data_IF_693953857913
#
_entry.id   IF_693953857913
#
_cell.length_a   1.000
_cell.length_b   1.000
_cell.length_c   1.000
_cell.angle_alpha   90.00
_cell.angle_beta   90.00
_cell.angle_gamma   90.00
#
_symmetry.space_group_name_H-M   'P 1'
#
loop_
_entity.id
_entity.type
_entity.pdbx_description
1 polymer ?
#
# COMPACT_ATOMS: atom_id res chain seq x y z
N UNK A 1 10.28 -15.17 -15.28
CA UNK A 1 10.75 -13.45 -14.76
C UNK A 1 11.94 -13.78 -13.95
N UNK A 2 12.50 -12.53 -14.10
CA UNK A 2 13.54 -12.89 -13.39
C UNK A 2 13.47 -11.60 -12.11
N UNK A 3 13.45 -10.93 -12.81
CA UNK A 3 12.85 -9.32 -11.59
C UNK A 3 12.08 -9.65 -10.20
N UNK A 4 12.80 -8.93 -9.59
CA UNK A 4 11.63 -8.61 -8.48
C UNK A 4 10.41 -8.14 -7.97
N UNK A 5 9.48 -8.95 -7.67
CA UNK A 5 8.02 -9.15 -7.63
C UNK A 5 7.33 -8.34 -6.31
N UNK A 6 7.48 -6.75 -5.78
CA UNK A 6 7.04 -6.31 -4.58
C UNK A 6 5.38 -6.06 -4.30
N UNK A 7 5.02 -6.80 -5.37
CA UNK A 7 3.23 -6.35 -5.17
C UNK A 7 2.80 -6.78 -6.32
N UNK A 8 1.46 -6.61 -6.11
CA UNK A 8 0.36 -6.85 -7.43
C UNK A 8 0.83 -5.41 -8.54
N UNK A 9 0.87 -4.48 -7.66
CA UNK A 9 1.06 -3.65 -8.52
C UNK A 9 2.32 -3.43 -9.28
N UNK A 10 3.48 -4.72 -9.13
CA UNK A 10 4.40 -4.65 -10.23
C UNK A 10 4.11 -6.12 -11.24
N UNK A 11 2.96 -6.47 -11.49
CA UNK A 11 2.56 -7.32 -12.65
C UNK A 11 3.61 -6.92 -14.07
N UNK A 12 4.40 -8.01 -14.57
CA UNK A 12 4.95 -7.75 -15.47
C UNK A 12 4.74 -8.30 -16.95
N UNK A 13 3.29 -7.69 -16.92
CA UNK A 13 2.27 -8.41 -18.00
C UNK A 13 3.35 -7.85 -19.33
N UNK A 14 3.77 -6.89 -19.63
CA UNK A 14 4.54 -6.38 -20.63
C UNK A 14 5.50 -7.05 -21.27
N UNK A 15 6.80 -7.60 -20.14
CA UNK A 15 7.67 -8.77 -20.65
C UNK A 15 7.37 -9.60 -21.06
N UNK A 16 6.06 -10.50 -20.20
CA UNK A 16 5.46 -11.57 -20.80
C UNK A 16 4.32 -11.22 -21.76
N UNK A 17 4.16 -10.60 -22.26
CA UNK A 17 3.92 -10.27 -23.80
C UNK A 17 5.09 -10.91 -24.66
N UNK A 18 5.90 -9.67 -24.48
CA UNK A 18 7.08 -9.24 -25.11
C UNK A 18 7.35 -10.33 -25.51
N UNK A 19 8.12 -10.85 -24.50
CA UNK A 19 8.28 -12.84 -25.06
C UNK A 19 7.55 -13.73 -25.36
N UNK A 20 5.87 -13.31 -25.94
CA UNK A 20 5.41 -14.30 -26.44
C UNK A 20 4.49 -15.04 -25.20
N UNK A 21 4.46 -14.92 -24.42
CA UNK A 21 3.58 -15.84 -23.40
C UNK A 21 2.47 -15.62 -23.52
N UNK A 22 1.05 -16.83 -23.40
CA UNK A 22 0.14 -16.77 -23.62
C UNK A 22 -0.77 -16.69 -22.33
N UNK A 23 0.13 -16.63 -21.30
CA UNK A 23 -0.47 -17.04 -19.70
C UNK A 23 0.65 -16.45 -18.27
N UNK A 24 0.16 -15.72 -17.69
CA UNK A 24 0.88 -15.44 -16.40
C UNK A 24 0.42 -15.92 -15.23
N UNK A 25 1.12 -16.45 -14.13
CA UNK A 25 0.70 -16.61 -12.62
C UNK A 25 1.57 -16.04 -11.89
N UNK A 26 0.72 -14.76 -11.02
CA UNK A 26 1.07 -14.27 -10.42
C UNK A 26 0.76 -14.24 -9.03
N UNK A 27 1.85 -15.41 -7.66
CA UNK A 27 1.45 -15.29 -6.53
C UNK A 27 1.94 -14.28 -5.19
N UNK A 28 1.01 -14.95 -4.23
CA UNK A 28 1.08 -13.92 -3.11
C UNK A 28 0.73 -12.74 -2.71
N UNK A 29 0.00 -12.51 -3.89
CA UNK A 29 -0.95 -11.59 -4.01
C UNK A 29 -1.99 -10.68 -4.43
N UNK A 30 -3.19 -10.59 -3.74
CA UNK A 30 -4.47 -10.02 -3.76
C UNK A 30 -4.74 -9.16 -5.33
N UNK A 31 -5.33 -9.54 -6.06
CA UNK A 31 -5.54 -9.11 -7.91
C UNK A 31 -5.72 -7.17 -7.21
N UNK A 32 -4.99 -6.65 -7.49
CA UNK A 32 -4.73 -4.99 -7.79
C UNK A 32 -5.21 -4.56 -9.17
N UNK A 33 -4.87 -5.44 -9.84
CA UNK A 33 -4.84 -4.93 -11.20
C UNK A 33 -5.88 -5.97 -12.51
N UNK A 34 -7.37 -5.00 -13.11
CA UNK A 34 -7.81 -5.50 -13.43
C UNK A 34 -7.67 -6.46 -14.11
N UNK A 35 -7.99 -7.81 -14.47
CA UNK A 35 -7.46 -8.70 -15.81
C UNK A 35 -7.96 -8.13 -17.01
N UNK A 36 -8.71 -7.33 -16.97
CA UNK A 36 -8.91 -6.39 -18.52
C UNK A 36 -7.75 -5.33 -18.74
N UNK A 37 -6.96 -5.55 -17.99
CA UNK A 37 -6.11 -4.39 -18.26
C UNK A 37 -4.91 -4.73 -18.69
N UNK A 38 -4.73 -5.84 -18.97
CA UNK A 38 -3.31 -6.74 -19.42
C UNK A 38 -3.24 -6.94 -20.81
N UNK A 39 -4.11 -6.44 -21.37
CA UNK A 39 -3.80 -6.14 -22.93
C UNK A 39 -3.80 -7.81 -23.07
N UNK A 40 -4.45 -8.32 -22.77
CA UNK A 40 -4.27 -9.89 -24.27
C UNK A 40 -3.58 -11.04 -23.61
N UNK A 41 -2.70 -10.31 -21.99
CA UNK A 41 -2.29 -11.90 -21.60
C UNK A 41 -3.06 -12.37 -20.57
N UNK A 42 -3.29 -13.30 -20.54
CA UNK A 42 -4.56 -14.13 -19.41
C UNK A 42 -3.59 -14.18 -18.11
N UNK A 43 -3.70 -13.94 -17.17
CA UNK A 43 -3.66 -13.90 -15.55
C UNK A 43 -4.24 -14.80 -14.42
N UNK A 44 -3.69 -15.47 -14.01
CA UNK A 44 -3.81 -16.00 -12.57
C UNK A 44 -3.11 -15.65 -11.37
N UNK A 45 -3.75 -15.23 -10.48
CA UNK A 45 -3.40 -15.05 -9.14
C UNK A 45 -3.70 -15.78 -8.40
N UNK A 46 -2.22 -16.75 -7.54
CA UNK A 46 -2.48 -17.55 -6.61
C UNK A 46 -2.43 -17.04 -5.75
N UNK A 47 -3.45 -16.58 -4.38
CA UNK A 47 -3.54 -16.33 -3.31
C UNK A 47 -2.86 -17.18 -2.34
N UNK A 48 -1.34 -16.72 -0.87
CA UNK A 48 -1.46 -17.39 -0.16
C UNK A 48 -2.02 -17.51 1.39
N UNK A 49 -2.98 -18.41 2.00
CA UNK A 49 -3.42 -18.19 2.79
C UNK A 49 -2.86 -19.05 3.92
N UNK A 50 -2.78 -18.10 5.08
CA UNK A 50 -1.28 -18.15 6.16
C UNK A 50 -2.44 -18.56 7.07
N UNK A 51 -2.29 -19.65 8.11
CA UNK A 51 -3.13 -20.43 8.74
C UNK A 51 -2.61 -19.07 10.26
N UNK A 52 -3.85 -19.08 11.10
CA UNK A 52 -3.31 -18.75 12.86
C UNK A 52 -4.45 -19.25 13.56
N UNK A 53 -4.50 -19.39 14.92
CA UNK A 53 -4.63 -19.53 16.11
C UNK A 53 -6.20 -18.37 16.26
N UNK A 54 -7.09 -18.84 15.41
CA UNK A 54 -7.79 -17.66 15.83
C UNK A 54 -8.12 -17.74 17.69
N UNK A 55 -8.68 -18.36 17.98
CA UNK A 55 -8.54 -18.70 20.07
C UNK A 55 -7.44 -17.90 20.61
N UNK A 56 -6.09 -18.02 20.04
CA UNK A 56 -5.02 -17.35 20.80
C UNK A 56 -5.08 -15.80 20.08
N UNK A 57 -5.65 -15.56 19.07
CA UNK A 57 -5.90 -14.35 18.90
C UNK A 57 -7.08 -13.67 19.57
N UNK A 58 -7.98 -14.07 19.51
CA UNK A 58 -9.36 -13.67 20.22
C UNK A 58 -9.00 -13.14 21.62
N UNK A 59 -8.59 -14.30 22.06
CA UNK A 59 -8.34 -14.40 23.59
C UNK A 59 -6.86 -13.03 23.79
N UNK A 60 -6.00 -12.84 23.51
CA UNK A 60 -4.73 -11.82 23.04
C UNK A 60 -5.75 -10.45 23.21
N UNK A 61 -6.63 -10.34 22.21
CA UNK A 61 -7.60 -9.07 22.01
C UNK A 61 -8.32 -9.07 23.72
N UNK A 62 -9.07 -9.73 23.62
CA UNK A 62 -9.80 -9.84 25.30
C UNK A 62 -8.63 -9.69 26.52
N UNK A 63 -7.60 -10.28 26.50
CA UNK A 63 -6.74 -9.81 27.65
C UNK A 63 -6.37 -8.26 27.84
N UNK A 64 -6.25 -7.71 26.11
CA UNK A 64 -5.74 -6.52 26.40
C UNK A 64 -6.62 -5.01 25.94
N UNK A 65 -7.69 -5.55 25.86
CA UNK A 65 -8.97 -4.78 25.76
C UNK A 65 -10.06 -4.86 26.10
N UNK A 66 -10.71 -4.02 27.01
CA UNK A 66 -12.17 -4.40 27.97
C UNK A 66 -13.29 -4.55 26.85
N UNK A 67 -14.28 -5.08 26.91
CA UNK A 67 -15.58 -5.25 26.04
C UNK A 67 -16.01 -3.77 25.71
N UNK A 68 -16.70 -4.00 24.87
CA UNK A 68 -17.57 -2.65 23.83
C UNK A 68 -16.44 -1.45 23.88
N UNK A 69 -14.88 -1.98 23.42
CA UNK A 69 -14.49 -1.15 23.02
C UNK A 69 -14.41 -0.67 21.35
N UNK A 70 -14.70 0.24 21.08
CA UNK A 70 -15.27 0.24 19.21
C UNK A 70 -13.53 -0.05 18.61
N UNK A 71 -13.21 -0.93 17.94
CA UNK A 71 -11.61 -1.33 17.21
C UNK A 71 -11.72 -1.41 15.76
N UNK A 72 -10.73 -0.62 14.73
CA UNK A 72 -10.67 -0.91 14.01
C UNK A 72 -9.78 -2.39 13.77
N UNK A 73 -10.35 -3.24 12.78
CA UNK A 73 -9.42 -4.23 12.02
C UNK A 73 -9.07 -4.97 10.95
N UNK A 74 -8.13 -5.28 11.17
CA UNK A 74 -7.82 -5.65 9.66
C UNK A 74 -8.71 -7.19 9.11
N UNK A 75 -8.66 -7.96 9.74
CA UNK A 75 -9.21 -9.49 9.39
C UNK A 75 -10.46 -10.06 9.61
N UNK A 76 -10.73 -9.85 11.15
CA UNK A 76 -11.69 -10.82 11.08
C UNK A 76 -13.13 -10.38 12.21
N UNK A 77 -14.07 -10.57 11.26
CA UNK A 77 -15.60 -10.19 12.03
C UNK A 77 -16.20 -10.79 13.57
N UNK A 78 -15.06 -12.09 14.22
CA UNK A 78 -15.09 -12.89 15.03
C UNK A 78 -15.50 -12.50 16.26
N UNK A 79 -14.76 -10.81 16.18
CA UNK A 79 -14.56 -10.07 17.55
C UNK A 79 -16.02 -9.50 17.84
N UNK A 80 -16.87 -9.32 16.61
CA UNK A 80 -18.07 -8.80 17.02
C UNK A 80 -19.14 -8.99 17.77
N UNK A 81 -19.44 -10.26 18.50
CA UNK A 81 -20.04 -10.12 19.57
C UNK A 81 -19.56 -9.63 20.94
N UNK A 82 -18.29 -9.34 21.22
CA UNK A 82 -18.18 -8.50 22.44
C UNK A 82 -17.45 -7.33 22.35
N UNK A 83 -17.21 -6.63 20.85
CA UNK A 83 -16.77 -5.29 20.73
C UNK A 83 -17.64 -5.13 19.65
N UNK A 84 -17.23 -3.60 19.78
CA UNK A 84 -17.84 -2.67 18.18
C UNK A 84 -16.66 -2.91 17.29
N UNK A 85 -16.75 -3.39 15.79
CA UNK A 85 -15.87 -3.52 15.34
C UNK A 85 -16.14 -3.11 13.66
N UNK A 86 -15.14 -1.94 13.34
CA UNK A 86 -15.01 -1.48 12.51
C UNK A 86 -13.78 -2.17 11.42
N UNK A 87 -14.32 -2.89 9.92
CA UNK A 87 -13.96 -3.05 8.77
C UNK A 87 -13.56 -2.59 7.95
N UNK A 88 -12.39 -1.58 7.85
CA UNK A 88 -12.45 -0.57 6.73
C UNK A 88 -12.06 -1.05 5.37
N UNK A 89 -12.49 -0.42 4.55
CA UNK A 89 -12.21 -0.94 2.99
C UNK A 89 -12.00 -0.05 2.01
N UNK A 90 -10.91 0.23 1.10
CA UNK A 90 -10.05 1.01 0.32
C UNK A 90 -10.77 -0.06 -1.13
N UNK A 91 -11.27 0.04 -2.03
CA UNK A 91 -11.66 -0.55 -2.89
C UNK A 91 -10.48 -0.19 -4.02
N UNK A 92 -9.89 -1.40 -4.69
CA UNK A 92 -10.69 -2.43 -4.86
C UNK A 92 -9.61 -3.57 -4.05
N UNK A 93 -9.50 -3.13 -2.73
CA UNK A 93 -8.99 -4.21 -1.78
C UNK A 93 -10.18 -5.13 -1.17
N UNK A 94 -9.80 -5.69 -1.02
CA UNK A 94 -10.80 -6.98 0.39
C UNK A 94 -10.78 -6.02 1.92
N UNK A 95 -12.06 -5.95 2.16
CA UNK A 95 -12.59 -5.42 3.63
C UNK A 95 -11.51 -6.03 4.38
N UNK A 96 -10.57 -5.32 5.14
CA UNK A 96 -9.56 -5.25 6.23
C UNK A 96 -8.30 -4.89 5.86
N UNK A 97 -8.20 -5.29 4.08
CA UNK A 97 -6.62 -4.99 3.79
C UNK A 97 -5.88 -3.91 3.54
N UNK A 98 -4.93 -3.62 3.91
CA UNK A 98 -4.00 -2.21 3.74
C UNK A 98 -2.72 -2.77 3.01
N UNK A 99 -2.22 -1.39 1.96
CA UNK A 99 -1.25 -1.31 1.55
C UNK A 99 -0.65 -0.28 1.93
N UNK A 100 0.82 -0.09 1.56
CA UNK A 100 1.31 0.67 2.24
C UNK A 100 1.71 1.88 1.36
N UNK A 101 1.07 1.83 -0.17
CA UNK A 101 0.50 2.67 -0.35
C UNK A 101 -0.64 3.40 -0.77
N UNK A 102 -1.53 2.55 -0.04
CA UNK A 102 -3.31 3.03 -0.01
C UNK A 102 -4.05 2.48 1.57
N UNK A 103 -3.94 3.40 2.17
CA UNK A 103 -4.65 3.06 3.56
C UNK A 103 -6.14 3.88 4.02
N UNK A 104 -7.27 3.57 4.44
CA UNK A 104 -8.42 4.09 4.38
C UNK A 104 -7.70 5.14 5.36
N UNK A 105 -8.76 6.18 5.58
CA UNK A 105 -9.53 7.18 6.99
C UNK A 105 -10.27 6.29 7.80
N UNK A 106 -10.21 6.04 9.17
CA UNK A 106 -11.22 5.89 9.66
C UNK A 106 -11.81 6.47 10.43
N UNK A 107 -12.84 6.45 11.31
CA UNK A 107 -13.71 6.70 12.09
C UNK A 107 -12.93 7.32 13.21
N UNK A 108 -12.98 8.70 13.98
CA UNK A 108 -12.25 9.13 14.91
C UNK A 108 -12.44 8.57 16.49
N UNK A 109 -14.02 8.13 16.56
CA UNK A 109 -14.57 7.03 17.55
C UNK A 109 -13.79 6.05 17.74
N UNK A 110 -12.94 5.19 17.03
CA UNK A 110 -12.28 4.19 16.77
C UNK A 110 -10.97 4.31 17.94
N UNK A 111 -11.18 3.39 18.82
CA UNK A 111 -10.13 3.24 20.34
C UNK A 111 -8.89 2.53 19.83
N UNK A 112 -8.80 1.35 18.69
CA UNK A 112 -7.69 1.42 18.86
C UNK A 112 -7.68 0.86 17.32
N UNK A 113 -6.26 0.66 16.23
CA UNK A 113 -6.14 0.24 15.22
C UNK A 113 -5.35 -1.39 15.31
N UNK A 114 -6.27 -2.62 15.63
CA UNK A 114 -5.69 -3.67 15.36
C UNK A 114 -5.32 -4.05 14.26
N UNK A 115 -3.78 -4.20 13.94
CA UNK A 115 -2.71 -4.70 12.63
C UNK A 115 -2.53 -6.06 13.15
N UNK A 116 -2.99 -7.22 11.90
CA UNK A 116 -2.86 -8.75 11.65
C UNK A 116 -1.96 -8.78 11.07
N UNK A 117 -0.04 -8.67 10.74
CA UNK A 117 0.59 -9.48 10.04
C UNK A 117 1.88 -9.10 10.72
N UNK A 118 2.81 -9.26 9.70
CA UNK A 118 4.26 -8.85 10.45
C UNK A 118 5.15 -7.76 9.53
N UNK A 119 6.27 -6.79 9.73
CA UNK A 119 6.48 -6.22 9.51
C UNK A 119 5.37 -4.81 9.64
N UNK A 120 6.12 -3.74 9.46
CA UNK A 120 5.59 -2.27 9.95
C UNK A 120 5.01 -1.42 8.87
N UNK A 121 5.22 -2.05 7.64
CA UNK A 121 5.46 -1.06 6.33
C UNK A 121 4.27 -0.92 6.59
N UNK A 122 3.27 -1.70 5.98
CA UNK A 122 1.49 -1.92 6.61
C UNK A 122 0.98 -0.96 7.83
N UNK A 123 1.30 -1.24 8.67
CA UNK A 123 0.38 -0.50 9.94
C UNK A 123 1.02 0.72 9.85
N UNK A 124 2.37 1.53 9.23
CA UNK A 124 2.84 2.52 9.32
C UNK A 124 1.75 3.60 8.36
N UNK A 125 1.64 2.73 7.03
CA UNK A 125 0.38 3.85 6.37
C UNK A 125 -1.05 4.34 7.12
N UNK A 126 -1.11 2.97 7.74
CA UNK A 126 -2.79 3.05 8.20
C UNK A 126 -2.13 4.42 9.52
N UNK A 127 -1.44 3.92 10.29
CA UNK A 127 -1.18 4.87 11.44
C UNK A 127 -0.73 6.41 10.89
N UNK A 128 0.07 6.38 9.58
CA UNK A 128 0.28 8.11 9.16
C UNK A 128 -1.10 8.57 8.26
N UNK A 129 -2.03 7.44 7.91
CA UNK A 129 -3.35 8.30 7.45
C UNK A 129 -4.48 8.79 8.70
N UNK A 130 -4.02 8.09 10.05
CA UNK A 130 -4.71 8.06 11.24
C UNK A 130 -4.02 8.75 12.66
N UNK A 131 -3.23 9.74 12.33
CA UNK A 131 -2.17 9.83 13.48
C UNK A 131 -3.07 9.79 14.80
N UNK A 132 -4.39 9.92 15.29
CA UNK A 132 -4.82 10.67 16.70
C UNK A 132 -5.34 9.35 17.15
N UNK A 133 -4.94 7.88 16.33
CA UNK A 133 -6.04 6.93 16.88
C UNK A 133 -4.58 5.77 16.88
N UNK A 134 -4.74 5.58 18.26
CA UNK A 134 -2.82 5.01 18.92
C UNK A 134 -3.66 3.42 17.91
N UNK A 135 -2.52 2.60 17.78
CA UNK A 135 -2.28 1.63 17.34
C UNK A 135 -1.73 0.57 18.35
N UNK A 136 -2.28 -0.55 18.31
CA UNK A 136 -1.89 -1.93 19.69
C UNK A 136 -0.55 -1.87 19.59
N UNK A 137 0.19 -1.77 20.39
CA UNK A 137 1.79 -2.02 20.76
C UNK A 137 2.73 -1.23 19.51
N UNK A 138 2.37 -0.39 18.60
CA UNK A 138 2.96 0.07 18.16
C UNK A 138 2.69 1.66 18.20
N UNK A 139 4.00 2.60 17.96
CA UNK A 139 4.01 3.97 17.58
C UNK A 139 4.41 4.32 16.67
N UNK A 140 4.17 5.28 16.07
CA UNK A 140 4.99 6.34 14.96
C UNK A 140 4.78 7.79 15.40
N UNK A 141 5.96 7.75 15.44
CA UNK A 141 6.58 9.45 15.55
C UNK A 141 6.28 10.00 14.66
N UNK A 142 5.19 10.92 14.33
CA UNK A 142 4.37 11.95 13.55
C UNK A 142 5.34 13.12 13.23
N UNK A 143 6.07 13.41 14.60
CA UNK A 143 6.52 14.99 14.85
C UNK A 143 7.64 14.68 14.06
N UNK A 144 8.64 13.84 14.62
CA UNK A 144 10.28 13.45 13.62
C UNK A 144 9.78 13.09 11.98
N UNK A 145 8.52 12.21 11.82
CA UNK A 145 7.93 12.33 9.96
C UNK A 145 7.78 13.45 9.27
N UNK A 146 7.30 14.67 10.12
CA UNK A 146 7.00 15.98 9.50
C UNK A 146 8.28 16.58 9.60
N UNK A 147 8.97 16.66 10.93
CA UNK A 147 10.08 17.22 10.50
C UNK A 147 11.41 17.45 9.22
N UNK A 148 11.38 16.00 9.41
CA UNK A 148 12.07 15.23 8.31
C UNK A 148 11.46 15.66 6.82
N UNK A 149 10.46 15.56 6.73
CA UNK A 149 9.82 15.78 5.70
C UNK A 149 10.07 17.55 5.12
N UNK A 150 9.59 18.54 6.51
CA UNK A 150 9.63 19.71 6.36
C UNK A 150 11.03 19.94 5.59
N UNK A 151 12.48 19.64 6.54
CA UNK A 151 13.69 19.80 6.11
C UNK A 151 14.23 19.36 5.08
N UNK A 152 13.52 18.24 3.86
CA UNK A 152 13.36 18.19 2.68
C UNK A 152 12.97 19.09 1.66
N UNK A 153 11.77 19.68 2.20
CA UNK A 153 11.08 20.64 1.45
C UNK A 153 11.74 21.48 1.40
N UNK A 154 11.82 22.24 2.74
CA UNK A 154 13.19 23.57 2.26
C UNK A 154 14.47 23.16 1.50
N UNK A 155 15.15 22.27 2.19
CA UNK A 155 16.37 21.84 1.45
C UNK A 155 15.88 22.52 -0.34
N UNK A 156 14.73 21.46 -0.67
CA UNK A 156 14.56 21.41 -2.02
C UNK A 156 13.78 23.20 -2.84
N UNK A 157 13.09 24.27 -1.50
CA UNK A 157 12.43 25.64 -2.14
C UNK A 157 13.86 25.82 -2.83
N UNK A 158 15.35 26.10 -2.50
CA UNK A 158 16.41 26.31 -3.54
C UNK A 158 17.10 25.61 -4.54
N UNK A 159 16.01 24.73 -5.18
CA UNK A 159 16.80 23.85 -6.40
C UNK A 159 15.80 24.96 -7.42
N UNK A 160 16.99 25.10 -7.90
CA UNK A 160 17.10 25.93 -9.55
C UNK A 160 16.41 24.54 -10.66
N UNK A 161 17.04 23.29 -10.45
CA UNK A 161 16.45 22.25 -11.22
C UNK A 161 15.82 20.87 -10.66
N UNK A 162 14.56 20.52 -11.23
CA UNK A 162 13.79 19.47 -11.02
C UNK A 162 13.75 18.04 -11.49
N UNK A 163 14.00 17.14 -10.99
CA UNK A 163 13.74 15.76 -11.48
C UNK A 163 12.48 15.12 -11.40
N UNK A 164 11.33 14.59 -12.11
CA UNK A 164 10.44 14.28 -11.98
C UNK A 164 10.50 12.50 -12.71
N UNK A 165 10.38 11.68 -11.21
CA UNK A 165 10.75 10.29 -11.30
C UNK A 165 9.21 9.40 -12.18
N UNK A 166 9.49 8.82 -12.84
CA UNK A 166 8.60 7.91 -12.97
C UNK A 166 8.71 6.34 -13.22
N UNK A 167 7.94 5.74 -12.27
CA UNK A 167 8.70 4.30 -12.06
C UNK A 167 7.64 3.73 -13.39
N UNK A 168 8.45 2.35 -14.06
CA UNK A 168 8.42 1.78 -14.56
C UNK A 168 7.92 0.55 -14.83
N UNK A 169 8.09 0.23 -13.40
CA UNK A 169 7.61 -1.31 -12.96
C UNK A 169 6.57 -1.67 -12.97
N UNK A 170 5.98 -2.15 -13.92
CA UNK A 170 4.38 -2.71 -13.64
C UNK A 170 3.45 -1.36 -14.06
N UNK A 171 2.51 -1.52 -13.06
CA UNK A 171 1.80 -0.44 -12.89
C UNK A 171 1.65 0.57 -12.00
N UNK A 172 2.98 0.63 -11.38
CA UNK A 172 3.71 1.64 -10.22
C UNK A 172 3.11 3.03 -10.97
N UNK A 173 3.57 3.55 -11.80
CA UNK A 173 3.90 4.90 -12.56
C UNK A 173 2.68 5.23 -12.98
N UNK A 174 2.45 6.91 -13.18
CA UNK A 174 1.20 7.67 -13.90
C UNK A 174 1.72 8.06 -14.93
N UNK A 175 1.68 8.30 -15.80
CA UNK A 175 1.81 9.15 -16.93
C UNK A 175 0.93 10.75 -16.83
N UNK A 176 -0.46 10.33 -16.63
CA UNK A 176 -1.11 11.61 -16.46
C UNK A 176 -0.97 12.46 -15.16
N UNK A 177 -0.43 11.91 -14.23
CA UNK A 177 0.47 12.74 -12.86
C UNK A 177 1.34 13.16 -13.22
N UNK A 178 2.53 12.44 -13.72
CA UNK A 178 3.67 13.03 -14.78
C UNK A 178 3.38 14.47 -15.41
N UNK A 179 2.47 14.51 -16.83
CA UNK A 179 2.29 15.18 -17.40
C UNK A 179 1.71 16.92 -16.69
N UNK A 180 0.65 16.34 -15.69
CA UNK A 180 -0.17 17.46 -14.72
C UNK A 180 1.14 18.17 -13.55
N UNK A 181 2.26 17.21 -13.08
CA UNK A 181 3.20 17.91 -12.53
C UNK A 181 4.20 18.70 -13.86
N UNK A 182 4.57 18.27 -14.34
CA UNK A 182 4.94 19.24 -15.77
C UNK A 182 4.04 20.23 -15.52
N UNK A 183 3.09 20.59 -16.09
CA UNK A 183 2.23 21.58 -16.36
C UNK A 183 2.55 22.85 -15.36
N UNK A 184 2.33 21.81 -13.61
CA UNK A 184 1.99 22.90 -12.67
C UNK A 184 3.24 23.97 -12.27
N UNK A 185 4.30 23.70 -13.05
CA UNK A 185 5.48 24.76 -12.83
C UNK A 185 6.18 25.36 -14.04
N UNK A 186 5.74 26.31 -14.88
CA UNK A 186 6.20 26.76 -15.63
C UNK A 186 7.47 27.80 -15.36
N UNK A 187 8.61 27.44 -16.01
CA UNK A 187 9.95 28.64 -15.75
C UNK A 187 11.07 27.76 -15.09
N UNK A 188 10.73 26.89 -14.52
CA UNK A 188 12.16 25.87 -14.18
C UNK A 188 12.56 24.85 -14.65
N UNK A 189 14.12 24.88 -15.38
CA UNK A 189 14.40 23.50 -16.48
C UNK A 189 13.54 21.78 -15.81
N UNK A 190 13.79 21.33 -16.11
CA UNK A 190 13.11 19.86 -15.68
C UNK A 190 13.79 18.88 -16.81
N UNK A 191 14.26 18.08 -16.24
CA UNK A 191 15.32 16.46 -16.53
C UNK A 191 14.27 15.53 -15.51
N UNK A 192 13.57 14.38 -17.02
CA UNK A 192 13.02 13.66 -16.94
C UNK A 192 14.12 12.45 -16.92
N UNK A 193 13.89 12.15 -15.61
CA UNK A 193 14.81 10.37 -15.48
C UNK A 193 13.82 9.01 -15.68
N UNK A 194 13.90 8.29 -16.78
CA UNK A 194 13.42 7.11 -16.40
C UNK A 194 13.99 6.18 -15.56
N UNK A 195 14.09 5.79 -15.08
CA UNK A 195 14.78 4.73 -14.00
C UNK A 195 14.15 3.44 -14.88
N UNK A 196 15.16 2.83 -15.85
CA UNK A 196 14.97 1.84 -16.18
C UNK A 196 15.54 0.45 -15.76
N UNK A 197 14.75 -0.34 -15.09
CA UNK A 197 15.64 -2.06 -15.03
C UNK A 197 16.05 -2.21 -16.29
N UNK A 198 17.78 -2.85 -16.43
CA UNK A 198 17.96 -2.89 -17.35
C UNK A 198 17.94 -3.89 -18.13
N UNK A 199 16.61 -4.03 -19.43
CA UNK A 199 16.96 -5.18 -20.00
C UNK A 199 16.53 -4.89 -21.91
N UNK A 200 17.58 -4.13 -22.18
CA UNK A 200 18.19 -5.24 -23.05
C UNK A 200 17.56 -4.61 -24.95
N UNK A 201 18.40 -4.44 -25.58
CA UNK A 201 17.98 -4.51 -27.25
C UNK A 201 17.26 -5.20 -27.96
#
# INVERSE_FOLDING_TARGET
MGDVTYGACCVDDFTARALGADFMVHYGHSCLIPIDSTAGIKMLYVFVDIQMDNVHFLDTVKFNFPAGHYLALAVSAALRPEYEVLVPQCRPLSPGEILGCTSPRLDPNVKAILYLGDGRFHLESIMIANPEIPAYREYYDHDAMRAIRLQSIETACSAKRWGLILGTLGRQGSPKVLEARRGERPGREKDIHREHPALAE
#
